data_IF_655510800572
#
_entry.id   IF_655510800572
#
_cell.length_a   1.000
_cell.length_b   1.000
_cell.length_c   1.000
_cell.angle_alpha   90.00
_cell.angle_beta   90.00
_cell.angle_gamma   90.00
#
_symmetry.space_group_name_H-M   'P 1'
#
loop_
_entity.id
_entity.type
_entity.pdbx_description
1 polymer ?
#
# COMPACT_ATOMS: atom_id res chain seq x y z
N UNK A 1 6.19 -64.04 -33.72
CA UNK A 1 5.54 -62.58 -33.53
C UNK A 1 5.06 -62.08 -32.67
N UNK A 2 4.06 -62.67 -31.76
CA UNK A 2 3.88 -61.96 -30.29
C UNK A 2 4.55 -61.11 -29.60
N UNK A 3 5.77 -62.34 -29.28
CA UNK A 3 6.82 -61.29 -28.37
C UNK A 3 7.16 -59.35 -29.02
N UNK A 4 7.41 -59.35 -29.92
CA UNK A 4 7.46 -58.03 -30.66
C UNK A 4 6.60 -57.25 -30.04
N UNK A 5 5.50 -57.51 -30.39
CA UNK A 5 3.89 -56.36 -30.24
C UNK A 5 3.82 -56.01 -28.43
N UNK A 6 4.43 -57.03 -27.94
CA UNK A 6 3.92 -56.89 -25.96
C UNK A 6 5.23 -55.78 -25.97
N UNK A 7 6.39 -55.84 -26.44
CA UNK A 7 7.41 -54.77 -26.04
C UNK A 7 7.23 -53.68 -26.69
N UNK A 8 6.60 -53.49 -27.86
CA UNK A 8 6.51 -51.91 -28.52
C UNK A 8 4.82 -51.71 -27.39
N UNK A 9 4.00 -52.20 -27.39
CA UNK A 9 2.97 -51.55 -26.29
C UNK A 9 3.39 -51.40 -24.63
N UNK A 10 4.49 -51.51 -24.42
CA UNK A 10 5.00 -51.11 -22.72
C UNK A 10 5.68 -49.94 -23.01
N UNK A 11 6.28 -49.74 -24.40
CA UNK A 11 7.45 -48.78 -24.33
C UNK A 11 6.20 -47.24 -24.61
N UNK A 12 5.14 -47.77 -25.70
CA UNK A 12 4.57 -46.29 -25.79
C UNK A 12 3.59 -46.23 -24.69
N UNK A 13 3.00 -47.17 -23.72
CA UNK A 13 2.38 -46.88 -22.09
C UNK A 13 3.33 -45.70 -20.93
N UNK A 14 4.78 -46.59 -20.94
CA UNK A 14 6.01 -45.52 -20.10
C UNK A 14 6.24 -44.64 -20.85
N UNK A 15 5.94 -44.42 -21.96
CA UNK A 15 6.27 -42.84 -22.52
C UNK A 15 5.21 -42.14 -22.36
N UNK A 16 3.70 -42.36 -22.64
CA UNK A 16 2.79 -41.67 -21.82
C UNK A 16 2.64 -41.11 -20.31
N UNK A 17 3.06 -42.04 -19.57
CA UNK A 17 2.88 -41.74 -18.09
C UNK A 17 4.34 -40.87 -18.13
N UNK A 18 5.01 -40.79 -18.95
CA UNK A 18 6.23 -39.45 -18.37
C UNK A 18 5.79 -38.49 -19.11
N UNK A 19 4.81 -38.32 -19.77
CA UNK A 19 4.66 -37.09 -20.63
C UNK A 19 3.54 -36.51 -19.70
N UNK A 20 2.72 -37.15 -18.55
CA UNK A 20 1.57 -36.81 -18.02
C UNK A 20 2.26 -35.92 -16.46
N UNK A 21 3.61 -36.47 -16.12
CA UNK A 21 3.80 -36.13 -14.92
C UNK A 21 4.90 -34.26 -15.35
N UNK A 22 5.42 -34.13 -16.53
CA UNK A 22 5.47 -32.96 -16.68
C UNK A 22 4.53 -32.00 -16.75
N UNK A 23 3.41 -31.71 -16.64
CA UNK A 23 2.31 -30.43 -16.36
C UNK A 23 1.58 -30.27 -15.34
N UNK A 24 2.41 -30.86 -14.23
CA UNK A 24 2.09 -30.02 -12.47
C UNK A 24 3.24 -29.04 -12.20
N UNK A 25 3.33 -27.65 -12.63
CA UNK A 25 4.32 -26.78 -12.46
C UNK A 25 4.01 -25.51 -12.78
N UNK A 26 2.99 -25.33 -13.26
CA UNK A 26 2.28 -23.87 -13.42
C UNK A 26 2.03 -23.56 -12.32
N UNK A 27 2.30 -22.87 -11.59
CA UNK A 27 1.26 -22.47 -10.36
C UNK A 27 1.75 -20.72 -10.73
N UNK A 28 -0.12 -20.54 -11.53
CA UNK A 28 -0.86 -19.75 -11.83
C UNK A 28 -0.74 -18.76 -11.19
N UNK A 29 -0.05 -17.88 -10.30
CA UNK A 29 -0.34 -16.74 -9.81
C UNK A 29 -1.83 -16.08 -10.26
N UNK A 30 -2.62 -16.27 -9.89
CA UNK A 30 -3.87 -15.58 -10.23
C UNK A 30 -4.05 -14.14 -9.11
N UNK A 31 -3.62 -13.45 -10.30
CA UNK A 31 -3.59 -12.04 -9.45
C UNK A 31 -5.22 -11.94 -9.20
N UNK A 32 -4.95 -11.51 -7.41
CA UNK A 32 -6.39 -11.51 -7.27
C UNK A 32 -6.71 -10.44 -7.74
N UNK A 33 -8.17 -10.14 -7.97
CA UNK A 33 -8.52 -9.07 -8.65
C UNK A 33 -9.53 -8.55 -7.83
N UNK A 34 -9.58 -9.17 -6.67
CA UNK A 34 -10.10 -8.74 -5.37
C UNK A 34 -9.68 -7.29 -4.42
N UNK A 35 -10.20 -6.73 -3.85
CA UNK A 35 -9.59 -6.08 -2.73
C UNK A 35 -8.06 -6.57 -1.66
N UNK A 36 -7.10 -5.28 -1.68
CA UNK A 36 -6.18 -6.23 -0.67
C UNK A 36 -6.14 -6.23 0.74
N UNK A 37 -6.34 -7.34 1.50
CA UNK A 37 -6.96 -8.17 2.30
C UNK A 37 -5.73 -8.29 3.28
N UNK A 38 -4.36 -8.53 2.57
CA UNK A 38 -3.18 -9.02 3.61
C UNK A 38 -2.36 -7.86 4.19
N UNK A 39 -2.53 -7.02 3.02
CA UNK A 39 -1.61 -5.77 3.27
C UNK A 39 -2.16 -4.33 4.04
N UNK A 40 -1.91 -4.16 5.07
CA UNK A 40 -2.31 -2.84 5.56
C UNK A 40 -1.08 -1.82 6.15
N UNK A 41 -1.32 -0.69 6.05
CA UNK A 41 -0.36 0.29 7.06
C UNK A 41 -1.22 0.92 7.96
N UNK A 42 -0.25 0.99 9.31
CA UNK A 42 -0.37 1.98 10.46
C UNK A 42 0.32 3.60 10.34
N UNK A 43 -0.34 4.39 10.17
CA UNK A 43 0.62 6.03 10.60
C UNK A 43 0.39 6.20 11.70
N UNK A 44 1.21 6.71 12.56
CA UNK A 44 1.59 7.51 13.65
C UNK A 44 1.77 8.94 13.10
N UNK A 45 1.14 9.75 13.38
CA UNK A 45 0.96 11.19 13.62
C UNK A 45 1.85 11.60 14.49
N UNK A 46 2.26 11.06 15.90
CA UNK A 46 3.18 11.45 16.98
C UNK A 46 4.70 11.10 16.23
N UNK A 47 4.21 10.07 15.99
CA UNK A 47 6.08 9.64 15.58
C UNK A 47 6.41 9.58 14.25
N UNK A 48 5.46 10.12 13.78
CA UNK A 48 6.19 10.32 11.95
C UNK A 48 6.66 9.07 11.62
N UNK A 49 5.81 8.42 11.86
CA UNK A 49 5.88 6.79 11.30
C UNK A 49 4.92 5.86 10.86
N UNK A 50 5.14 5.19 9.60
CA UNK A 50 4.63 3.95 8.83
C UNK A 50 4.67 2.86 8.66
N UNK A 51 3.82 1.95 9.59
CA UNK A 51 4.24 1.35 9.84
C UNK A 51 3.90 -0.16 8.70
N UNK A 52 4.43 -0.93 7.66
CA UNK A 52 3.51 -2.23 7.01
C UNK A 52 3.46 -3.22 7.55
N UNK A 53 2.32 -3.86 7.59
CA UNK A 53 1.98 -5.02 8.21
C UNK A 53 1.31 -6.14 7.26
N UNK A 54 1.43 -7.30 6.94
CA UNK A 54 1.09 -7.72 6.31
C UNK A 54 0.97 -9.25 6.91
N UNK A 55 -0.44 -9.98 6.40
CA UNK A 55 -1.13 -11.35 7.20
C UNK A 55 -1.10 -10.81 8.66
N UNK A 56 -1.15 -9.97 9.77
CA UNK A 56 -1.50 -10.01 10.84
C UNK A 56 0.24 -9.02 11.29
N UNK A 57 1.10 -9.75 10.80
CA UNK A 57 2.75 -9.45 11.17
C UNK A 57 3.59 -7.73 10.57
N UNK A 58 3.81 -7.36 11.28
CA UNK A 58 5.13 -6.16 11.11
C UNK A 58 5.85 -6.19 10.32
N UNK A 59 6.01 -6.15 9.13
CA UNK A 59 7.24 -5.72 8.11
C UNK A 59 8.32 -5.24 8.19
N UNK A 60 7.93 -3.72 8.01
CA UNK A 60 8.74 -2.67 8.02
C UNK A 60 8.24 -1.28 8.44
N UNK A 61 8.93 -0.58 8.94
CA UNK A 61 8.66 0.69 9.78
C UNK A 61 8.99 2.20 8.44
N UNK A 62 8.88 3.06 8.26
CA UNK A 62 9.11 3.77 7.11
C UNK A 62 9.20 5.71 7.71
N UNK A 63 10.06 6.34 7.84
CA UNK A 63 9.89 7.88 8.48
C UNK A 63 8.85 8.51 7.05
N UNK A 64 7.85 8.94 7.56
CA UNK A 64 7.24 9.80 7.13
C UNK A 64 6.53 11.09 7.60
N UNK A 65 6.13 12.01 6.52
CA UNK A 65 5.78 13.78 7.00
C UNK A 65 3.99 13.49 6.89
N UNK A 66 3.42 13.83 8.01
CA UNK A 66 1.89 14.52 8.14
C UNK A 66 1.97 15.63 8.02
N UNK A 67 0.77 16.17 8.22
CA UNK A 67 0.25 17.65 8.11
C UNK A 67 1.14 18.65 9.06
N UNK A 68 1.54 19.54 8.80
CA UNK A 68 2.26 20.78 9.95
C UNK A 68 0.70 21.35 10.78
N UNK A 69 -0.33 21.53 9.96
CA UNK A 69 -1.33 22.39 10.15
C UNK A 69 -2.17 21.42 11.29
N UNK A 70 -1.51 20.16 11.81
CA UNK A 70 -2.12 18.89 12.57
C UNK A 70 -3.41 17.82 11.96
N UNK A 71 -4.49 17.90 12.33
CA UNK A 71 -5.55 16.25 12.23
C UNK A 71 -6.34 17.13 12.26
N UNK A 72 -7.35 16.51 11.02
CA UNK A 72 -8.99 17.00 10.65
C UNK A 72 -9.00 16.51 9.06
N UNK A 73 -10.70 16.63 9.37
CA UNK A 73 -11.28 16.47 7.90
C UNK A 73 -11.87 17.11 6.96
N UNK A 74 -12.18 18.47 7.86
CA UNK A 74 -12.75 20.06 6.74
C UNK A 74 -12.46 20.38 5.89
N UNK A 75 -13.07 20.32 4.78
CA UNK A 75 -11.83 21.03 3.40
C UNK A 75 -11.93 22.33 3.55
N UNK A 76 -10.52 22.47 3.01
CA UNK A 76 -9.84 24.03 3.00
C UNK A 76 -8.70 23.96 4.19
N UNK A 77 -8.80 22.52 5.32
CA UNK A 77 -8.12 23.13 6.49
C UNK A 77 -7.02 22.23 6.54
N UNK A 78 -6.51 21.45 5.35
CA UNK A 78 -5.10 21.59 5.11
C UNK A 78 -4.31 20.10 6.26
N UNK A 79 -5.29 19.88 7.25
CA UNK A 79 -4.78 18.74 8.18
C UNK A 79 -4.67 17.37 7.49
N UNK A 80 -3.85 16.41 8.15
CA UNK A 80 -4.03 14.98 8.04
C UNK A 80 -5.47 14.25 8.41
N UNK A 81 -6.57 13.52 7.96
CA UNK A 81 -7.50 13.29 8.84
C UNK A 81 -7.13 11.70 9.67
N UNK A 82 -7.77 11.48 10.65
CA UNK A 82 -7.54 10.17 11.21
C UNK A 82 -8.12 9.24 10.99
N UNK A 83 -7.95 8.00 11.13
CA UNK A 83 -8.67 6.56 11.37
C UNK A 83 -8.89 6.00 10.35
N UNK A 84 -9.81 4.98 9.96
CA UNK A 84 -9.79 3.96 8.60
C UNK A 84 -9.75 4.56 7.87
N UNK A 85 -9.06 4.45 6.33
CA UNK A 85 -9.20 4.07 5.03
C UNK A 85 -9.18 3.63 4.53
N UNK A 86 -9.13 3.49 3.02
CA UNK A 86 -8.52 2.11 2.06
C UNK A 86 -7.97 3.28 1.02
N UNK A 87 -6.99 2.10 0.55
CA UNK A 87 -6.30 2.74 -0.70
C UNK A 87 -7.67 2.15 -2.42
N UNK A 88 -7.94 3.91 -2.65
CA UNK A 88 -9.17 3.88 -3.71
C UNK A 88 -8.11 3.75 -4.95
N UNK A 89 -7.14 4.66 -5.22
CA UNK A 89 -6.51 4.29 -6.62
C UNK A 89 -5.17 4.29 -6.43
N UNK A 90 -4.44 3.64 -7.51
CA UNK A 90 -2.58 3.63 -7.30
C UNK A 90 -2.42 4.59 -8.51
N UNK A 91 -1.55 5.53 -8.68
CA UNK A 91 -1.24 6.08 -10.04
C UNK A 91 0.48 5.95 -9.55
N UNK A 92 1.21 6.17 -11.09
CA UNK A 92 2.23 6.00 -11.29
C UNK A 92 3.00 5.11 -11.60
N UNK A 93 2.26 3.55 -11.63
CA UNK A 93 2.77 2.91 -12.12
C UNK A 93 3.93 2.37 -13.37
N UNK A 94 5.28 1.84 -12.80
CA UNK A 94 6.40 1.91 -13.63
C UNK A 94 7.04 3.01 -13.59
N UNK A 95 6.58 4.16 -12.92
CA UNK A 95 6.91 6.06 -13.04
C UNK A 95 8.54 5.84 -12.69
N UNK A 96 9.71 6.61 -13.27
CA UNK A 96 10.60 6.68 -12.64
C UNK A 96 10.69 7.02 -11.52
N UNK A 97 11.50 6.65 -10.57
CA UNK A 97 11.83 7.78 -8.93
C UNK A 97 12.21 9.17 -9.39
N UNK A 98 11.59 9.81 -8.46
CA UNK A 98 11.85 11.20 -8.81
C UNK A 98 10.56 12.16 -9.78
N UNK A 99 10.16 11.01 -10.61
CA UNK A 99 8.75 11.89 -11.66
C UNK A 99 7.80 12.67 -11.00
N UNK A 100 7.73 13.99 -11.71
CA UNK A 100 6.55 14.94 -10.98
C UNK A 100 5.48 14.34 -11.68
N UNK A 101 4.65 14.44 -10.36
CA UNK A 101 2.80 14.91 -10.82
C UNK A 101 2.36 15.71 -10.69
N UNK A 102 1.28 16.10 -11.15
CA UNK A 102 0.80 17.73 -11.34
C UNK A 102 -1.20 17.24 -12.30
N UNK A 103 -2.27 17.14 -10.96
CA UNK A 103 -3.17 17.12 -11.21
C UNK A 103 -3.60 15.40 -11.63
N UNK A 104 -2.58 14.09 -10.86
CA UNK A 104 -2.29 12.97 -11.12
C UNK A 104 -1.88 12.58 -12.46
N UNK A 105 -1.22 13.30 -13.32
CA UNK A 105 -0.45 13.04 -14.45
C UNK A 105 0.57 13.78 -14.38
N UNK A 106 1.77 12.41 -14.93
CA UNK A 106 3.04 12.62 -15.27
C UNK A 106 3.46 13.83 -16.04
N UNK A 107 4.15 14.77 -15.41
CA UNK A 107 4.71 16.03 -16.13
C UNK A 107 6.04 16.10 -16.89
N UNK A 108 6.35 14.76 -17.21
CA UNK A 108 7.63 14.51 -17.96
C UNK A 108 8.77 14.78 -17.16
N UNK A 109 8.88 15.72 -16.10
CA UNK A 109 10.14 16.40 -15.28
C UNK A 109 10.48 15.04 -14.13
N UNK A 110 11.88 14.74 -13.99
CA UNK A 110 12.15 14.25 -12.84
C UNK A 110 12.69 15.15 -11.95
N UNK A 111 12.24 15.09 -10.73
CA UNK A 111 13.20 15.72 -9.42
C UNK A 111 14.33 14.47 -8.71
N UNK A 112 15.85 14.73 -8.28
CA UNK A 112 16.13 14.56 -7.97
C UNK A 112 16.08 14.57 -6.15
N UNK A 113 16.43 13.83 -5.66
CA UNK A 113 15.85 14.10 -3.91
C UNK A 113 16.54 15.03 -3.19
N UNK A 114 16.05 16.11 -2.69
CA UNK A 114 16.17 17.56 -1.63
C UNK A 114 16.60 18.22 -2.62
N UNK A 115 16.10 18.12 -3.60
CA UNK A 115 15.58 19.18 -5.07
C UNK A 115 15.46 20.38 -4.66
N UNK A 116 16.07 21.62 -4.58
CA UNK A 116 15.61 22.95 -3.96
C UNK A 116 13.87 23.47 -4.81
N UNK A 117 13.52 24.29 -3.99
CA UNK A 117 12.85 25.47 -4.38
C UNK A 117 11.20 24.44 -4.20
N UNK A 118 10.78 23.87 -4.82
CA UNK A 118 9.52 23.00 -4.29
C UNK A 118 9.43 21.46 -4.10
N UNK A 119 7.82 21.37 -3.37
CA UNK A 119 7.78 20.36 -3.22
C UNK A 119 6.28 19.80 -4.09
N UNK A 120 6.46 19.19 -5.18
CA UNK A 120 5.59 18.67 -6.09
C UNK A 120 5.02 16.97 -5.16
N UNK A 121 4.25 16.53 -5.75
CA UNK A 121 4.14 14.64 -5.71
C UNK A 121 4.88 14.21 -6.52
N UNK A 122 5.85 13.71 -6.19
CA UNK A 122 6.87 13.06 -7.12
C UNK A 122 6.81 10.84 -6.74
N UNK A 123 7.07 10.31 -7.85
CA UNK A 123 7.23 8.97 -7.97
C UNK A 123 5.72 7.84 -7.95
N UNK A 124 5.08 8.17 -6.58
CA UNK A 124 4.03 7.68 -6.78
C UNK A 124 2.81 8.52 -6.30
N UNK A 125 1.58 7.39 -5.94
CA UNK A 125 0.44 8.08 -5.38
C UNK A 125 -0.40 6.96 -5.10
N UNK A 126 -0.85 6.93 -3.64
CA UNK A 126 -1.91 5.85 -3.13
C UNK A 126 -3.25 7.19 -3.22
N UNK A 127 -4.25 6.95 -3.59
CA UNK A 127 -5.07 7.91 -3.23
C UNK A 127 -6.11 7.33 -2.03
N UNK A 128 -6.49 7.56 -1.16
CA UNK A 128 -7.31 7.23 0.54
C UNK A 128 -8.57 7.94 0.00
N UNK A 129 -8.97 7.07 0.65
CA UNK A 129 -10.84 7.12 0.56
C UNK A 129 -10.85 6.87 1.98
N UNK A 130 -11.67 7.36 2.47
CA UNK A 130 -12.16 7.43 4.36
C UNK A 130 -13.01 6.56 4.27
N UNK A 131 -13.58 5.82 5.55
CA UNK A 131 -13.59 4.31 5.56
C UNK A 131 -15.03 4.93 7.08
N UNK A 132 -14.80 6.26 7.40
CA UNK A 132 -15.65 7.12 8.72
C UNK A 132 -15.95 8.06 8.39
N UNK A 133 -17.21 8.77 9.06
CA UNK A 133 -17.61 10.12 9.14
C UNK A 133 -16.48 11.15 9.58
N UNK A 134 -15.30 10.60 9.81
CA UNK A 134 -14.85 12.19 10.60
C UNK A 134 -13.21 11.67 9.44
N UNK A 135 -13.32 10.99 8.78
CA UNK A 135 -12.61 11.13 7.57
C UNK A 135 -13.27 10.78 6.08
N UNK A 136 -14.65 10.95 6.03
CA UNK A 136 -15.29 11.06 5.08
C UNK A 136 -14.80 12.11 3.34
N UNK A 137 -14.38 13.22 3.95
CA UNK A 137 -14.10 13.94 2.76
C UNK A 137 -12.44 13.44 2.31
N UNK A 138 -12.05 12.40 2.65
CA UNK A 138 -10.57 12.53 2.69
C UNK A 138 -9.85 12.14 0.81
N UNK A 139 -10.90 11.29 0.51
CA UNK A 139 -11.18 11.45 -0.88
C UNK A 139 -11.54 12.69 -1.92
N UNK A 140 -12.09 13.28 -1.83
CA UNK A 140 -12.43 14.36 -2.08
C UNK A 140 -11.32 15.65 -1.98
N UNK A 141 -10.69 15.65 -0.62
CA UNK A 141 -10.21 17.02 -0.28
C UNK A 141 -8.31 16.16 -1.30
N UNK A 142 -8.62 15.19 -1.92
CA UNK A 142 -7.05 14.38 -2.26
C UNK A 142 -6.36 14.12 -1.22
N UNK A 143 -6.26 13.34 -0.22
CA UNK A 143 -5.58 12.89 0.39
C UNK A 143 -4.72 11.85 0.12
N UNK A 144 -3.09 11.58 -0.13
CA UNK A 144 -2.42 10.71 -0.91
C UNK A 144 -1.17 9.95 0.19
N UNK A 145 -1.44 9.08 0.17
CA UNK A 145 0.37 8.64 0.89
C UNK A 145 1.29 8.94 -0.63
N UNK A 146 2.37 9.39 -0.73
CA UNK A 146 2.93 9.89 -1.95
C UNK A 146 4.60 10.46 -1.44
N UNK A 147 5.56 10.07 -2.72
CA UNK A 147 6.86 10.87 -2.46
C UNK A 147 7.07 12.07 -2.34
N UNK A 148 8.43 12.36 -1.95
CA UNK A 148 8.51 13.71 -1.92
C UNK A 148 9.92 14.38 -2.11
N UNK A 149 10.57 15.36 -3.47
CA UNK A 149 11.89 15.79 -3.04
C UNK A 149 12.41 16.03 -1.66
N UNK A 150 11.46 16.78 -0.69
CA UNK A 150 11.97 17.17 0.26
C UNK A 150 12.20 15.89 1.30
N UNK A 151 13.02 14.87 1.11
CA UNK A 151 13.04 13.52 1.74
C UNK A 151 14.30 14.14 3.28
N UNK A 152 14.66 15.40 3.34
CA UNK A 152 15.34 16.29 4.86
C UNK A 152 14.15 16.56 5.58
N UNK A 153 13.00 16.73 5.47
CA UNK A 153 12.10 16.72 6.33
C UNK A 153 11.12 15.59 6.49
N UNK A 154 11.21 14.64 5.84
CA UNK A 154 10.69 13.21 6.43
C UNK A 154 11.39 13.13 8.49
N UNK A 155 10.04 12.71 9.10
CA UNK A 155 10.28 12.25 10.52
C UNK A 155 9.73 13.73 11.16
N UNK A 156 9.11 14.74 10.79
CA UNK A 156 8.59 16.18 11.12
C UNK A 156 7.39 15.95 10.41
N UNK A 157 5.96 16.52 11.17
CA UNK A 157 5.12 17.21 10.25
C UNK A 157 5.60 18.42 9.59
N UNK A 158 5.27 18.65 8.22
CA UNK A 158 5.70 19.03 6.81
C UNK A 158 4.74 19.40 6.05
N UNK A 159 3.48 18.19 5.44
CA UNK A 159 2.91 18.42 4.59
C UNK A 159 1.48 19.17 4.81
N UNK A 160 0.49 19.20 3.58
CA UNK A 160 -0.81 19.77 4.21
C UNK A 160 -1.57 19.28 3.62
N UNK A 161 -1.24 17.82 4.32
CA UNK A 161 -2.86 17.19 4.80
C UNK A 161 -2.13 15.66 4.23
N UNK A 162 -1.49 15.61 3.06
CA UNK A 162 -0.95 14.13 2.54
C UNK A 162 0.00 13.44 3.61
N UNK A 163 0.33 12.80 3.32
CA UNK A 163 1.59 11.51 3.94
C UNK A 163 2.52 11.41 2.53
N UNK A 164 3.71 11.99 3.34
CA UNK A 164 5.02 12.10 2.31
C UNK A 164 5.72 11.35 2.72
N UNK A 165 6.73 10.54 1.82
CA UNK A 165 7.44 9.22 2.10
C UNK A 165 8.64 9.62 1.17
N UNK A 166 9.71 9.18 1.64
CA UNK A 166 10.44 8.92 0.85
C UNK A 166 10.32 8.75 -0.85
N UNK A 167 11.24 8.63 -1.80
CA UNK A 167 10.90 8.20 -3.38
C UNK A 167 11.12 6.93 -3.42
N UNK A 168 12.28 6.51 -2.59
CA UNK A 168 12.24 4.72 -2.56
C UNK A 168 10.93 4.31 -1.88
N UNK A 169 10.74 4.03 -0.43
CA UNK A 169 9.86 3.84 0.47
C UNK A 169 8.74 3.81 0.36
N UNK A 170 8.62 4.99 -0.74
CA UNK A 170 6.75 5.06 -1.53
C UNK A 170 6.85 3.86 -2.66
N UNK A 171 7.91 3.74 -3.56
CA UNK A 171 7.80 3.34 -4.34
C UNK A 171 7.57 1.44 -3.99
N UNK A 172 8.56 1.61 -3.35
CA UNK A 172 8.80 0.18 -2.58
C UNK A 172 6.98 -0.27 -2.04
N UNK A 173 6.54 0.86 -1.13
CA UNK A 173 5.03 0.26 -0.72
C UNK A 173 4.04 0.46 -1.49
N UNK A 174 4.19 1.14 -2.50
CA UNK A 174 3.13 0.81 -3.60
C UNK A 174 2.89 -0.72 -4.52
N UNK A 175 4.30 -1.30 -4.54
CA UNK A 175 4.31 -2.22 -5.41
C UNK A 175 3.26 -3.59 -4.07
N UNK A 176 4.06 -3.48 -2.84
CA UNK A 176 3.61 -3.80 -1.51
C UNK A 176 1.91 -3.75 -1.38
N UNK A 177 1.45 -3.20 -1.56
CA UNK A 177 -0.03 -2.20 -1.06
C UNK A 177 -0.68 -2.56 -2.22
N UNK A 178 -2.00 -3.30 -1.82
CA UNK A 178 -3.08 -3.21 -3.26
C UNK A 178 -4.10 -2.34 -3.28
N UNK A 179 -5.10 -2.04 -4.09
CA UNK A 179 -5.92 -1.22 -4.48
C UNK A 179 -7.25 -1.95 -2.90
N UNK A 180 -7.74 -1.34 -2.05
CA UNK A 180 -8.70 -1.99 -0.79
C UNK A 180 -7.91 -2.23 0.34
N UNK A 181 -6.77 -2.40 0.18
CA UNK A 181 -5.96 -2.28 1.20
C UNK A 181 -6.07 -1.24 2.67
N UNK A 182 -6.05 -1.76 3.62
CA UNK A 182 -6.57 -0.76 5.06
C UNK A 182 -5.02 0.24 5.27
N UNK A 183 -5.65 1.83 5.20
CA UNK A 183 -5.14 2.61 6.36
C UNK A 183 -4.99 3.19 7.40
N UNK A 184 -4.71 3.11 8.26
CA UNK A 184 -4.76 3.35 9.98
C UNK A 184 -4.15 4.58 9.60
N UNK A 185 -4.67 5.98 10.56
CA UNK A 185 -4.36 7.08 10.82
C UNK A 185 -4.52 7.32 11.72
N UNK A 186 -3.37 6.89 12.90
CA UNK A 186 -3.31 6.95 14.42
C UNK A 186 -2.93 8.28 14.80
N UNK A 187 -3.41 9.46 16.23
CA UNK A 187 -2.95 10.24 16.31
C UNK A 187 -1.74 9.55 17.43
N UNK A 188 -1.87 8.70 17.73
CA UNK A 188 -0.70 7.95 19.21
C UNK A 188 0.69 7.45 18.61
N UNK A 189 1.38 6.90 19.29
CA UNK A 189 2.91 6.15 19.03
C UNK A 189 2.78 4.66 18.56
N UNK A 190 3.30 4.07 17.47
CA UNK A 190 2.82 2.73 17.06
C UNK A 190 4.06 2.19 18.03
N UNK A 191 3.94 2.19 19.45
CA UNK A 191 5.04 1.44 20.34
C UNK A 191 5.33 0.06 19.96
N UNK A 192 6.02 -0.36 19.37
CA UNK A 192 6.69 -1.79 19.13
C UNK A 192 6.01 -2.45 20.38
N UNK A 193 5.51 -3.69 20.42
CA UNK A 193 5.29 -4.97 20.93
C UNK A 193 3.72 -5.22 21.82
N UNK A 194 2.86 -4.13 21.71
CA UNK A 194 1.29 -3.60 21.47
C UNK A 194 0.83 -2.79 21.16
N UNK A 195 -0.41 -2.63 20.36
CA UNK A 195 -1.04 -1.65 19.80
C UNK A 195 -2.12 -1.57 21.02
N UNK A 196 -1.80 0.04 21.80
CA UNK A 196 -2.80 0.80 22.55
C UNK A 196 -4.25 -0.35 22.20
N UNK A 197 -4.98 -0.21 23.19
CA UNK A 197 -6.17 -0.81 23.36
C UNK A 197 -7.36 -0.44 22.40
N UNK A 198 -7.33 0.79 21.91
CA UNK A 198 -7.67 1.65 20.88
C UNK A 198 -7.26 1.22 19.60
N UNK A 199 -6.74 0.38 19.01
CA UNK A 199 -5.92 0.14 17.74
C UNK A 199 -6.57 -1.53 17.85
N UNK A 200 -6.72 -2.02 18.69
CA UNK A 200 -7.23 -3.57 18.88
C UNK A 200 -8.86 -3.06 18.86
N UNK A 201 -9.38 -2.70 19.42
CA UNK A 201 -10.78 -2.33 19.67
C UNK A 201 -11.24 -1.67 18.01
N UNK A 202 -10.60 -1.27 17.56
CA UNK A 202 -10.93 -0.51 16.07
C UNK A 202 -10.71 -1.72 14.95
N UNK A 203 -9.96 -2.76 14.72
CA UNK A 203 -9.57 -3.91 14.37
C UNK A 203 -10.80 -4.98 14.68
N UNK A 204 -11.37 -4.69 15.93
CA UNK A 204 -12.45 -6.00 16.21
C UNK A 204 -13.78 -5.36 15.52
N UNK A 205 -13.75 -3.97 16.00
CA UNK A 205 -15.13 -3.16 15.49
C UNK A 205 -15.28 -3.33 14.20
N UNK A 206 -14.08 -3.65 13.38
CA UNK A 206 -14.34 -3.59 12.11
C UNK A 206 -14.71 -5.23 11.33
N UNK A 207 -13.66 -6.15 12.08
CA UNK A 207 -14.42 -7.75 11.98
C UNK A 207 -16.00 -7.97 12.80
N UNK A 208 -16.20 -7.28 13.62
CA UNK A 208 -18.08 -7.59 14.32
C UNK A 208 -18.82 -7.22 13.37
N UNK A 209 -18.69 -5.65 12.47
CA UNK A 209 -19.49 -5.17 11.52
C UNK A 209 -19.96 -5.95 10.16
N UNK A 210 -18.92 -7.20 10.07
CA UNK A 210 -18.66 -8.08 8.78
C UNK A 210 -19.81 -9.28 9.04
N UNK A 211 -19.54 -9.96 10.17
CA UNK A 211 -20.30 -10.73 10.90
C UNK A 211 -22.18 -10.32 10.71
N UNK A 212 -22.58 -9.22 10.62
CA UNK A 212 -24.00 -9.15 10.54
C UNK A 212 -24.37 -8.59 9.59
N UNK A 213 -23.76 -8.60 8.16
CA UNK A 213 -24.75 -8.51 7.24
C UNK A 213 -24.86 -9.85 6.21
#
# INVERSE_FOLDING_TARGET
>A
MTEAITLRLLGNLCLCLLVVIGLSSCGSSYLSSGPDERNKVIVSVSDQKMLLVQDGTPLKSYPISTSKFGIGDRPGSNCTPLGRMQVAKKIGDKAAIGSVFKSRRPTGEILPVNAPGRDPIVTRILWLKGKEPRNSNAFRRTIYIHGTPEEHRLGSPASYGCIRMSSRDVAELYDQLGTGADVFIIRGSIKTGRPKQDSVNLAKSAVRSRNRG
#
